data_IF_499189646587
#
_entry.id   IF_499189646587
#
_cell.length_a   1.000
_cell.length_b   1.000
_cell.length_c   1.000
_cell.angle_alpha   90.00
_cell.angle_beta   90.00
_cell.angle_gamma   90.00
#
_symmetry.space_group_name_H-M   'P 1'
#
loop_
_entity.id
_entity.type
_entity.pdbx_description
1 polymer ?
#
# COMPACT_ATOMS: atom_id res chain seq x y z
N UNK A 1 11.47 -7.82 3.61
CA UNK A 1 11.03 -7.34 2.66
C UNK A 1 9.55 -6.76 3.08
N UNK A 2 9.77 -4.92 2.80
CA UNK A 2 8.64 -4.35 3.14
C UNK A 2 7.22 -4.54 2.71
N UNK A 3 6.21 -4.91 4.27
CA UNK A 3 5.20 -5.48 3.64
C UNK A 3 4.14 -4.47 3.50
N UNK A 4 4.17 -3.42 4.17
CA UNK A 4 3.39 -2.01 4.20
C UNK A 4 3.68 -0.74 4.14
N UNK A 5 3.40 0.33 3.72
CA UNK A 5 4.06 1.47 3.77
C UNK A 5 2.78 2.48 4.57
N UNK A 6 3.20 3.67 4.74
CA UNK A 6 2.62 4.78 5.25
C UNK A 6 3.28 5.94 4.70
N UNK A 7 2.28 5.97 3.78
CA UNK A 7 2.75 7.03 2.54
C UNK A 7 1.99 8.04 2.45
N UNK A 8 2.82 9.41 1.69
CA UNK A 8 2.65 10.14 1.67
C UNK A 8 1.13 10.43 0.53
N UNK A 9 -0.51 10.16 0.79
CA UNK A 9 -1.63 10.07 -0.02
C UNK A 9 -1.87 10.79 -0.74
N UNK A 10 -1.72 12.35 -0.21
CA UNK A 10 -2.45 13.54 -0.64
C UNK A 10 -1.22 13.81 -1.80
N UNK A 11 -1.39 13.73 -3.60
CA UNK A 11 -1.02 14.53 -4.46
C UNK A 11 -0.37 15.99 -4.40
N UNK A 12 -1.36 16.48 -3.42
CA UNK A 12 -0.82 18.18 -3.92
C UNK A 12 0.33 18.39 -2.94
N UNK A 13 0.56 17.75 -2.38
CA UNK A 13 1.95 17.82 -1.49
C UNK A 13 3.20 17.54 -2.02
N UNK A 14 2.90 16.29 -3.19
CA UNK A 14 3.84 16.22 -4.93
C UNK A 14 3.97 17.60 -5.61
N UNK A 15 2.74 18.35 -5.78
CA UNK A 15 2.50 19.44 -6.62
C UNK A 15 3.49 20.34 -5.86
N UNK A 16 3.02 20.71 -4.57
CA UNK A 16 3.78 21.81 -4.13
C UNK A 16 5.30 21.65 -3.64
N UNK A 17 5.87 20.38 -3.75
CA UNK A 17 7.24 19.80 -2.89
C UNK A 17 8.12 20.05 -4.48
N UNK A 18 7.45 19.25 -5.48
CA UNK A 18 8.20 18.76 -6.52
C UNK A 18 7.94 19.40 -8.11
N UNK A 19 6.69 20.29 -8.29
CA UNK A 19 6.59 20.85 -9.05
C UNK A 19 5.04 20.03 -9.56
N UNK A 20 5.31 18.62 -9.16
CA UNK A 20 4.41 17.31 -10.50
C UNK A 20 3.30 17.96 -10.89
N UNK A 21 2.69 17.23 -11.43
CA UNK A 21 1.46 17.33 -12.34
C UNK A 21 0.79 15.79 -12.04
N UNK A 22 -0.51 16.12 -11.39
CA UNK A 22 -1.48 14.69 -11.45
C UNK A 22 -1.93 14.12 -12.78
N UNK A 23 -1.92 13.17 -13.10
CA UNK A 23 -2.28 12.57 -14.23
C UNK A 23 -4.20 12.13 -13.52
N UNK A 24 -4.65 13.58 -14.19
CA UNK A 24 -6.06 13.59 -13.90
C UNK A 24 -7.09 12.53 -14.38
N UNK A 25 -6.75 12.63 -15.83
CA UNK A 25 -7.32 10.91 -16.41
C UNK A 25 -7.17 9.53 -16.09
N UNK A 26 -6.25 9.28 -15.30
CA UNK A 26 -6.02 8.28 -15.05
C UNK A 26 -6.55 8.06 -13.20
N UNK A 27 -6.21 8.95 -12.44
CA UNK A 27 -7.23 9.31 -11.20
C UNK A 27 -8.60 9.19 -11.23
N UNK A 28 -8.90 9.88 -12.70
CA UNK A 28 -10.38 9.70 -12.59
C UNK A 28 -11.10 8.27 -13.21
N UNK A 29 -10.52 7.48 -13.71
CA UNK A 29 -10.55 6.21 -14.57
C UNK A 29 -10.49 5.02 -13.00
N UNK A 30 -9.42 4.83 -12.60
CA UNK A 30 -9.36 4.29 -11.45
C UNK A 30 -10.58 4.90 -10.45
N UNK A 31 -11.07 5.61 -10.42
CA UNK A 31 -12.41 6.24 -9.30
C UNK A 31 -13.46 5.68 -10.12
N UNK A 32 -13.99 5.81 -11.26
CA UNK A 32 -14.67 5.47 -12.12
C UNK A 32 -14.57 3.64 -12.06
N UNK A 33 -14.01 3.00 -12.31
CA UNK A 33 -13.53 1.70 -12.32
C UNK A 33 -14.40 0.95 -10.84
N UNK A 34 -13.67 1.70 -9.73
CA UNK A 34 -13.84 1.68 -8.17
C UNK A 34 -15.42 1.60 -8.20
N UNK A 35 -16.19 2.42 -8.57
CA UNK A 35 -17.22 2.72 -8.48
C UNK A 35 -18.45 2.32 -8.88
N UNK A 36 -17.12 1.53 -10.52
CA UNK A 36 -18.52 0.35 -11.03
C UNK A 36 -18.10 -1.29 -10.58
N UNK A 37 -17.81 -1.24 -9.11
CA UNK A 37 -17.74 -2.50 -8.51
C UNK A 37 -16.57 -3.41 -8.93
N UNK A 38 -14.98 -2.91 -9.69
CA UNK A 38 -14.20 -3.25 -9.93
C UNK A 38 -13.42 -3.89 -8.48
N UNK A 39 -12.51 -4.51 -8.40
CA UNK A 39 -11.90 -4.66 -6.80
C UNK A 39 -10.85 -3.82 -6.58
N UNK A 40 -10.68 -2.68 -6.30
CA UNK A 40 -9.69 -1.62 -6.29
C UNK A 40 -9.50 -1.31 -4.57
N UNK A 41 -8.76 -1.46 -4.10
CA UNK A 41 -7.89 -0.82 -3.05
C UNK A 41 -7.54 0.59 -2.98
N UNK A 42 -7.69 1.18 -2.63
CA UNK A 42 -7.48 3.20 -2.13
C UNK A 42 -7.69 3.02 -0.64
N UNK A 43 -6.23 4.14 -0.44
CA UNK A 43 -6.26 4.61 0.99
C UNK A 43 -7.03 5.53 0.96
N UNK A 44 -7.90 5.46 2.39
CA UNK A 44 -8.81 6.80 2.73
C UNK A 44 -8.12 7.95 2.70
N UNK A 45 -6.82 8.25 2.92
CA UNK A 45 -6.11 9.83 2.76
C UNK A 45 -6.41 10.25 1.35
N UNK A 46 -5.77 9.38 0.16
CA UNK A 46 -6.09 9.95 -1.57
C UNK A 46 -6.91 10.19 -1.64
N UNK A 47 -8.81 9.23 -1.25
CA UNK A 47 -9.87 9.95 -1.57
C UNK A 47 -9.66 11.24 -0.91
N UNK A 48 -9.50 11.29 0.51
CA UNK A 48 -9.55 13.14 1.25
C UNK A 48 -8.86 13.89 0.42
N UNK A 49 -8.01 13.98 -0.80
CA UNK A 49 -7.53 14.55 -1.43
C UNK A 49 -8.73 15.02 -2.10
N UNK A 50 -9.60 14.36 -3.02
CA UNK A 50 -10.62 14.91 -3.74
C UNK A 50 -11.85 15.23 -2.83
N UNK A 51 -11.59 15.38 -1.58
CA UNK A 51 -12.66 16.37 -0.62
C UNK A 51 -13.17 17.93 -0.70
N UNK A 52 -12.43 18.50 -1.75
CA UNK A 52 -12.52 20.04 -1.76
C UNK A 52 -12.49 20.17 -3.24
N UNK A 53 -13.19 19.61 -3.87
CA UNK A 53 -12.47 18.90 -5.77
C UNK A 53 -13.05 20.84 -6.50
N UNK A 54 -11.85 21.09 -6.94
CA UNK A 54 -11.08 22.84 -7.48
C UNK A 54 -11.83 22.53 -9.33
N UNK A 55 -11.93 21.13 -10.13
CA UNK A 55 -11.59 21.30 -10.99
C UNK A 55 -13.66 20.28 -11.17
N UNK A 56 -13.53 20.74 -12.65
CA UNK A 56 -14.85 19.36 -12.92
C UNK A 56 -14.64 18.21 -12.83
N UNK A 57 -13.23 18.00 -13.13
CA UNK A 57 -12.53 16.27 -13.38
C UNK A 57 -12.58 15.55 -11.63
N UNK A 58 -12.21 16.43 -10.74
CA UNK A 58 -12.35 16.92 -9.61
C UNK A 58 -13.58 16.35 -8.75
N UNK A 59 -14.45 17.02 -9.24
CA UNK A 59 -15.63 16.73 -9.05
C UNK A 59 -16.19 15.27 -9.52
N UNK A 60 -15.99 14.61 -10.51
CA UNK A 60 -16.37 13.58 -11.26
C UNK A 60 -15.20 12.60 -10.37
N UNK A 61 -14.25 12.68 -10.00
CA UNK A 61 -14.03 11.80 -8.75
C UNK A 61 -14.31 11.66 -7.67
N UNK A 62 -14.85 13.05 -7.39
CA UNK A 62 -15.87 13.09 -5.91
C UNK A 62 -16.91 12.17 -5.85
N UNK A 63 -17.74 12.81 -7.25
CA UNK A 63 -18.95 11.93 -7.36
C UNK A 63 -18.62 10.31 -7.46
N UNK A 64 -17.57 10.10 -8.15
CA UNK A 64 -17.46 8.54 -8.02
C UNK A 64 -17.05 8.34 -6.54
N UNK A 65 -16.03 8.34 -5.82
CA UNK A 65 -16.12 8.44 -4.18
C UNK A 65 -17.46 8.18 -3.37
N UNK A 66 -18.28 9.02 -3.53
CA UNK A 66 -19.51 9.33 -2.76
C UNK A 66 -20.42 8.15 -3.48
N UNK A 67 -20.32 7.56 -4.71
CA UNK A 67 -21.09 6.99 -4.85
C UNK A 67 -20.56 5.37 -4.64
N UNK A 68 -19.24 5.38 -4.52
CA UNK A 68 -18.56 4.37 -4.08
C UNK A 68 -18.87 4.11 -2.16
N UNK A 69 -18.80 5.37 -1.33
CA UNK A 69 -19.01 4.93 -0.22
C UNK A 69 -20.49 4.73 -0.01
N UNK A 70 -21.45 5.38 -0.63
CA UNK A 70 -22.84 4.93 -0.03
C UNK A 70 -23.10 2.99 -0.19
N UNK A 71 -22.41 2.78 -1.65
CA UNK A 71 -22.36 1.52 -1.74
C UNK A 71 -21.71 0.86 -0.29
N UNK A 72 -20.78 1.31 0.10
CA UNK A 72 -19.96 0.52 1.14
C UNK A 72 -20.95 0.69 2.15
N UNK A 73 -21.58 1.80 2.54
CA UNK A 73 -22.23 1.84 3.90
C UNK A 73 -23.53 0.88 3.47
N UNK A 74 -24.01 1.32 2.53
CA UNK A 74 -25.53 0.00 2.30
C UNK A 74 -24.94 -1.57 2.64
N UNK A 75 -24.10 -2.17 2.38
CA UNK A 75 -23.09 -2.93 2.32
C UNK A 75 -23.06 -3.72 3.93
N UNK A 76 -22.65 -2.70 4.56
CA UNK A 76 -22.21 -2.66 5.96
C UNK A 76 -23.48 -2.50 7.01
N UNK A 77 -24.53 -1.98 7.07
CA UNK A 77 -25.90 -1.91 7.20
C UNK A 77 -26.54 -3.24 7.08
N UNK A 78 -26.45 -3.66 5.71
CA UNK A 78 -27.20 -5.02 5.33
C UNK A 78 -26.09 -6.38 6.45
N UNK A 79 -25.01 -5.94 6.51
CA UNK A 79 -24.48 -7.44 7.27
C UNK A 79 -24.28 -6.98 8.88
N UNK A 80 -24.68 -5.88 9.22
CA UNK A 80 -24.88 -5.42 10.97
C UNK A 80 -25.94 -5.65 10.67
N UNK A 81 -27.47 -5.23 10.24
CA UNK A 81 -28.33 -6.31 10.51
C UNK A 81 -28.57 -7.94 10.60
N UNK A 82 -28.09 -7.94 9.41
CA UNK A 82 -28.09 -9.59 9.55
C UNK A 82 -27.14 -10.30 10.80
N UNK A 83 -26.08 -9.50 10.76
CA UNK A 83 -25.28 -10.46 12.60
C UNK A 83 -26.08 -10.00 13.85
N UNK A 84 -26.54 -9.03 13.74
CA UNK A 84 -28.12 -8.27 14.77
C UNK A 84 -28.65 -9.84 14.98
N UNK A 85 -29.37 -10.01 14.24
CA UNK A 85 -30.45 -11.37 14.28
C UNK A 85 -29.68 -12.48 14.44
N UNK A 86 -28.44 -13.07 14.20
CA UNK A 86 -27.91 -13.74 14.06
C UNK A 86 -27.07 -14.15 15.27
N UNK A 87 -27.21 -12.87 16.20
CA UNK A 87 -26.63 -13.12 17.81
C UNK A 87 -27.87 -13.11 18.57
N UNK A 88 -29.47 -12.65 18.31
CA UNK A 88 -29.97 -12.75 19.08
C UNK A 88 -30.61 -14.41 19.35
N UNK A 89 -30.52 -14.97 17.60
CA UNK A 89 -30.87 -16.40 17.41
C UNK A 89 -30.10 -17.16 18.77
N UNK A 90 -28.63 -16.50 18.41
CA UNK A 90 -27.81 -17.83 19.16
C UNK A 90 -27.78 -17.22 20.73
N UNK A 91 -28.32 -16.14 20.69
CA UNK A 91 -28.59 -16.03 22.73
C UNK A 91 -30.10 -16.80 22.90
N UNK A 92 -30.73 -16.46 21.90
CA UNK A 92 -32.16 -17.24 22.24
C UNK A 92 -31.90 -19.09 22.45
N UNK A 93 -30.96 -18.95 21.97
CA UNK A 93 -30.59 -20.49 21.51
C UNK A 93 -29.99 -21.42 22.95
N UNK A 94 -28.91 -20.32 23.37
CA UNK A 94 -28.26 -20.59 24.25
C UNK A 94 -28.66 -20.05 25.89
N UNK A 95 -29.82 -19.43 25.84
CA UNK A 95 -31.14 -19.77 27.36
C UNK A 95 -31.52 -20.76 27.22
N UNK A 96 -31.96 -21.47 26.25
CA UNK A 96 -32.88 -23.03 26.44
C UNK A 96 -31.73 -24.07 26.79
N UNK A 97 -30.39 -24.01 26.00
CA UNK A 97 -29.25 -25.43 25.54
C UNK A 97 -27.86 -24.58 25.39
N UNK A 98 -26.99 -24.54 26.37
CA UNK A 98 -25.71 -24.14 25.97
C UNK A 98 -25.10 -25.09 24.84
N UNK A 99 -24.74 -24.96 23.59
CA UNK A 99 -24.54 -25.97 22.61
C UNK A 99 -23.16 -24.95 21.97
N UNK A 100 -22.23 -26.11 21.88
CA UNK A 100 -20.88 -25.26 20.88
C UNK A 100 -20.92 -24.31 19.49
N UNK A 101 -22.22 -24.77 18.90
CA UNK A 101 -22.38 -24.06 17.66
C UNK A 101 -23.62 -22.98 17.91
N UNK A 102 -24.30 -22.60 18.90
CA UNK A 102 -24.77 -21.64 19.35
C UNK A 102 -23.60 -20.28 20.22
N UNK A 103 -22.84 -20.97 20.82
CA UNK A 103 -21.95 -20.42 21.71
C UNK A 103 -20.66 -19.62 20.56
N UNK A 104 -20.35 -20.36 19.13
CA UNK A 104 -19.22 -19.98 18.24
C UNK A 104 -20.41 -19.23 17.11
N UNK A 105 -21.53 -19.23 16.77
CA UNK A 105 -22.67 -18.58 16.22
C UNK A 105 -22.59 -16.78 16.98
N UNK A 106 -22.48 -16.92 17.99
CA UNK A 106 -22.36 -15.63 19.26
C UNK A 106 -21.53 -14.95 18.80
N UNK A 107 -19.87 -15.69 18.93
CA UNK A 107 -18.97 -15.03 18.92
C UNK A 107 -18.64 -14.48 17.47
N UNK A 108 -19.27 -15.44 16.56
CA UNK A 108 -18.65 -14.21 15.11
C UNK A 108 -19.80 -13.59 14.76
N UNK A 109 -20.54 -13.97 14.74
CA UNK A 109 -21.61 -12.20 15.03
C UNK A 109 -21.15 -11.13 15.25
N UNK A 110 -20.71 -11.34 17.19
CA UNK A 110 -20.43 -9.85 17.43
C UNK A 110 -19.31 -9.80 16.89
N UNK A 111 -17.84 -10.62 16.68
CA UNK A 111 -17.48 -9.49 16.13
C UNK A 111 -17.48 -8.85 14.87
N UNK A 112 -18.24 -9.54 14.08
CA UNK A 112 -18.58 -8.97 12.93
C UNK A 112 -19.34 -7.78 12.86
N UNK A 113 -20.32 -7.62 14.13
CA UNK A 113 -20.95 -6.41 14.56
C UNK A 113 -20.44 -5.15 14.58
N UNK A 114 -19.62 -5.47 15.43
CA UNK A 114 -18.16 -4.63 15.89
C UNK A 114 -17.59 -4.14 14.38
N UNK A 115 -16.89 -5.06 13.41
CA UNK A 115 -16.25 -4.67 12.45
C UNK A 115 -16.99 -3.97 11.46
N UNK A 116 -18.37 -4.33 10.97
CA UNK A 116 -19.59 -3.67 10.36
C UNK A 116 -19.63 -1.82 11.01
N UNK A 117 -19.27 -1.99 12.64
CA UNK A 117 -19.74 -0.78 12.65
C UNK A 117 -18.74 0.26 13.04
N UNK A 118 -17.27 -0.37 12.83
CA UNK A 118 -15.88 0.08 12.57
C UNK A 118 -15.98 0.85 11.31
N UNK A 119 -16.17 -0.16 10.65
CA UNK A 119 -16.30 0.23 8.98
C UNK A 119 -17.00 1.60 8.92
N UNK A 120 -18.64 1.29 9.19
CA UNK A 120 -19.29 2.59 9.05
C UNK A 120 -18.42 3.73 9.93
N UNK A 121 -17.81 4.31 10.91
CA UNK A 121 -17.47 4.98 11.36
C UNK A 121 -16.34 5.54 10.70
N UNK A 122 -15.42 4.43 10.04
CA UNK A 122 -14.38 4.88 9.25
C UNK A 122 -14.78 5.70 7.81
N UNK A 123 -16.19 5.38 7.08
CA UNK A 123 -16.77 6.01 6.41
C UNK A 123 -17.16 7.51 6.49
N UNK A 124 -17.99 7.68 7.95
CA UNK A 124 -17.95 8.57 8.13
C UNK A 124 -17.16 9.72 8.65
N UNK A 125 -15.80 9.06 9.35
CA UNK A 125 -15.00 10.39 9.79
C UNK A 125 -14.57 11.10 8.73
N UNK A 126 -14.33 12.42 8.75
CA UNK A 126 -13.37 12.79 8.04
C UNK A 126 -11.98 13.40 8.41
N UNK A 127 -11.99 13.61 9.83
CA UNK A 127 -10.53 13.18 10.24
C UNK A 127 -9.68 12.09 9.95
N UNK A 128 -8.33 12.15 9.12
CA UNK A 128 -7.40 11.32 8.98
C UNK A 128 -6.37 11.21 9.76
N UNK A 129 -6.60 9.04 10.19
CA UNK A 129 -5.41 8.49 11.05
C UNK A 129 -4.61 8.38 10.42
N UNK A 130 -3.36 8.04 10.56
CA UNK A 130 -1.96 6.92 10.54
C UNK A 130 -1.95 5.92 9.58
N UNK A 131 -3.25 4.53 9.42
CA UNK A 131 -3.78 3.93 9.18
C UNK A 131 -4.65 4.29 7.90
N UNK A 132 -4.76 5.13 7.58
CA UNK A 132 -5.88 5.74 6.52
C UNK A 132 -4.69 6.48 5.24
N UNK A 133 -3.05 5.99 5.38
CA UNK A 133 -2.47 6.08 4.30
C UNK A 133 -1.35 4.83 4.33
N UNK A 134 -1.79 4.36 5.08
CA UNK A 134 -1.40 2.49 4.83
C UNK A 134 -1.62 2.23 3.61
N UNK A 135 -0.24 1.51 2.93
CA UNK A 135 -0.92 0.83 2.11
C UNK A 135 -0.25 -0.45 1.88
N UNK A 136 -0.95 -1.57 1.44
CA UNK A 136 -0.39 -3.05 1.46
C UNK A 136 -0.76 -3.37 -0.17
N UNK A 137 0.33 -4.38 -0.35
CA UNK A 137 0.26 -5.39 -1.91
C UNK A 137 -1.31 -5.62 -2.16
N UNK A 138 -1.18 -5.11 -3.31
CA UNK A 138 -2.43 -4.64 -4.14
C UNK A 138 -3.42 -3.15 -4.17
N UNK A 139 -2.86 -2.31 -3.30
CA UNK A 139 -3.37 -1.27 -3.25
C UNK A 139 -3.10 -0.31 -3.71
N UNK A 140 -3.75 0.78 -4.04
CA UNK A 140 -3.24 1.85 -5.24
C UNK A 140 -2.70 2.91 -4.39
N UNK A 141 -1.42 3.54 -5.12
CA UNK A 141 -0.94 4.99 -4.46
C UNK A 141 -0.32 5.66 -5.10
N UNK A 142 0.01 7.12 -5.07
CA UNK A 142 0.54 8.01 -5.99
C UNK A 142 1.75 7.87 -5.99
N UNK A 143 2.53 7.43 -7.45
CA UNK A 143 3.59 7.26 -8.04
C UNK A 143 3.97 8.11 -8.90
N UNK A 144 5.40 8.90 -8.60
CA UNK A 144 5.74 9.75 -9.13
C UNK A 144 6.79 9.69 -10.26
N UNK A 145 6.62 9.53 -11.52
CA UNK A 145 7.17 9.50 -12.61
C UNK A 145 7.46 10.30 -13.26
N UNK A 146 8.76 10.15 -14.59
CA UNK A 146 8.94 11.62 -15.81
C UNK A 146 8.23 11.06 -16.81
N UNK A 147 7.28 11.82 -17.28
CA UNK A 147 6.88 11.33 -18.57
C UNK A 147 6.83 13.29 -19.50
N UNK A 148 7.82 13.20 -20.70
CA UNK A 148 7.34 14.41 -21.28
C UNK A 148 8.52 15.27 -20.94
N UNK A 149 9.41 14.78 -19.81
CA UNK A 149 10.03 15.89 -19.65
C UNK A 149 9.57 16.78 -18.15
N UNK A 150 8.33 16.08 -17.66
CA UNK A 150 7.94 16.41 -16.52
C UNK A 150 7.43 15.42 -15.63
N UNK A 151 7.29 15.99 -14.68
CA UNK A 151 7.24 15.26 -13.31
C UNK A 151 5.74 14.74 -12.93
N UNK A 152 4.93 13.67 -13.12
CA UNK A 152 3.70 13.47 -13.56
C UNK A 152 3.18 12.10 -12.07
N UNK A 153 2.28 12.37 -11.58
CA UNK A 153 1.67 11.55 -10.54
C UNK A 153 0.87 10.87 -10.67
N UNK A 154 0.86 9.53 -11.04
CA UNK A 154 0.15 8.42 -11.00
C UNK A 154 -0.52 7.93 -10.21
N UNK A 155 -1.72 7.11 -10.16
CA UNK A 155 -1.99 6.21 -9.37
C UNK A 155 -1.94 4.77 -10.13
N UNK A 156 -0.97 3.71 -8.95
CA UNK A 156 -0.54 2.86 -9.70
C UNK A 156 -1.17 1.89 -8.58
N UNK A 157 -0.92 0.73 -8.80
CA UNK A 157 -1.12 -0.92 -7.87
C UNK A 157 0.08 -0.76 -7.39
N UNK A 158 0.69 -1.20 -5.97
CA UNK A 158 1.60 -1.24 -5.32
C UNK A 158 1.38 -2.98 -5.00
N UNK A 159 1.70 -3.46 -6.37
CA UNK A 159 2.25 -4.99 -7.07
C UNK A 159 2.69 -5.18 -8.37
N UNK A 160 3.84 -4.67 -8.54
CA UNK A 160 4.03 -4.73 -10.46
C UNK A 160 3.84 -6.20 -10.97
N UNK A 161 3.52 -5.89 -12.07
CA UNK A 161 2.94 -6.70 -12.98
C UNK A 161 3.87 -5.77 -14.26
N UNK A 162 5.22 -6.44 -14.67
CA UNK A 162 5.70 -6.34 -15.52
C UNK A 162 5.51 -6.31 -17.15
N UNK A 163 5.19 -5.74 -18.06
CA UNK A 163 4.81 -6.01 -19.03
C UNK A 163 5.74 -7.12 -20.11
N UNK A 164 4.48 -7.40 -20.97
CA UNK A 164 4.74 -9.20 -21.42
C UNK A 164 4.91 -9.89 -20.71
N UNK A 165 4.79 -9.87 -19.46
CA UNK A 165 3.89 -11.46 -18.34
C UNK A 165 2.69 -11.29 -17.95
N UNK A 166 2.41 -12.55 -18.46
CA UNK A 166 0.71 -13.04 -18.73
C UNK A 166 -0.06 -12.42 -17.80
N UNK A 167 -1.25 -12.39 -17.60
CA UNK A 167 -2.35 -11.93 -16.65
C UNK A 167 -2.09 -12.23 -15.68
N UNK A 168 -1.87 -13.66 -15.07
CA UNK A 168 -2.18 -14.35 -14.16
C UNK A 168 -0.77 -14.01 -13.32
N UNK A 169 0.17 -13.41 -13.38
CA UNK A 169 2.29 -13.83 -13.38
C UNK A 169 2.05 -13.19 -11.93
N UNK A 170 0.92 -11.92 -11.73
CA UNK A 170 1.17 -11.52 -10.21
C UNK A 170 0.51 -11.99 -8.92
N UNK A 171 -0.47 -12.68 -9.54
CA UNK A 171 -0.97 -14.05 -8.47
C UNK A 171 -0.45 -14.93 -8.21
N UNK A 172 0.45 -15.12 -9.09
CA UNK A 172 1.38 -16.78 -8.91
C UNK A 172 2.69 -16.38 -8.30
N UNK A 173 3.14 -14.99 -8.34
CA UNK A 173 4.17 -14.49 -7.95
C UNK A 173 3.79 -13.30 -7.00
N UNK A 174 3.96 -14.08 -5.39
CA UNK A 174 3.32 -13.19 -4.80
C UNK A 174 4.25 -12.11 -3.94
N UNK A 175 5.40 -11.65 -4.32
CA UNK A 175 6.32 -10.65 -4.49
C UNK A 175 6.64 -9.59 -4.98
N UNK A 176 5.88 -9.82 -5.90
CA UNK A 176 6.11 -8.61 -6.65
C UNK A 176 5.93 -7.21 -6.57
N UNK A 177 5.99 -6.75 -4.92
CA UNK A 177 5.53 -5.18 -4.78
C UNK A 177 7.03 -5.11 -4.32
N UNK A 178 7.94 -5.96 -3.92
CA UNK A 178 9.47 -5.77 -4.03
C UNK A 178 10.29 -6.05 -5.04
N UNK A 179 11.22 -5.04 -5.42
CA UNK A 179 12.09 -5.27 -6.29
C UNK A 179 13.78 -5.33 -5.84
N UNK A 180 13.97 -6.63 -5.04
CA UNK A 180 15.25 -6.72 -4.82
C UNK A 180 16.19 -5.88 -5.57
N UNK A 181 17.10 -5.16 -4.91
CA UNK A 181 18.70 -4.81 -5.71
C UNK A 181 19.61 -5.60 -6.00
N UNK A 182 19.38 -6.75 -5.44
CA UNK A 182 20.34 -8.09 -5.80
C UNK A 182 19.78 -8.81 -7.61
N UNK A 183 18.50 -8.38 -7.47
CA UNK A 183 17.86 -8.97 -8.84
C UNK A 183 17.18 -7.80 -10.19
N UNK A 184 17.91 -6.11 -9.48
CA UNK A 184 17.44 -5.58 -10.70
C UNK A 184 17.33 -5.91 -11.80
N UNK A 185 18.97 -6.69 -12.48
CA UNK A 185 19.63 -6.99 -14.08
C UNK A 185 18.78 -8.57 -14.27
N UNK A 186 18.52 -9.24 -13.10
CA UNK A 186 17.76 -10.61 -13.32
C UNK A 186 16.27 -10.27 -14.04
N UNK A 187 15.34 -10.58 -12.86
CA UNK A 187 14.15 -10.43 -12.54
C UNK A 187 13.39 -9.12 -13.80
N UNK A 188 14.42 -8.07 -13.35
CA UNK A 188 13.69 -6.85 -13.05
C UNK A 188 14.05 -6.07 -14.65
N UNK A 189 14.98 -6.99 -15.19
CA UNK A 189 15.78 -6.46 -16.30
C UNK A 189 14.77 -5.46 -17.67
N UNK A 190 13.50 -5.92 -17.78
CA UNK A 190 13.09 -5.38 -18.78
C UNK A 190 12.13 -3.86 -18.16
N UNK A 191 12.43 -3.49 -16.90
CA UNK A 191 11.81 -2.40 -16.36
C UNK A 191 13.33 -1.60 -15.84
N UNK A 192 14.02 -2.04 -15.10
CA UNK A 192 15.12 -1.45 -14.25
C UNK A 192 15.79 -0.71 -15.84
N UNK A 193 16.00 0.56 -15.34
CA UNK A 193 16.78 1.34 -16.64
C UNK A 193 15.36 1.44 -17.71
N UNK A 194 14.59 1.59 -17.09
CA UNK A 194 13.46 2.56 -18.42
C UNK A 194 12.13 2.95 -18.00
N UNK A 195 11.61 2.26 -16.62
CA UNK A 195 10.77 2.72 -15.88
C UNK A 195 10.86 3.02 -14.42
N UNK A 196 11.61 4.35 -14.34
CA UNK A 196 11.95 4.36 -12.62
C UNK A 196 10.25 5.37 -12.43
N UNK A 197 9.98 4.83 -11.18
CA UNK A 197 8.99 5.99 -10.24
C UNK A 197 9.54 6.24 -8.44
N UNK A 198 9.07 6.83 -7.94
CA UNK A 198 9.24 7.48 -6.57
C UNK A 198 7.84 7.64 -6.26
N UNK A 199 7.69 6.97 -4.42
CA UNK A 199 6.70 7.45 -3.64
C UNK A 199 7.36 7.84 -2.35
N UNK A 200 6.68 9.14 -1.83
CA UNK A 200 6.92 9.63 -0.53
C UNK A 200 6.08 8.72 0.59
N UNK A 201 7.07 8.04 1.45
CA UNK A 201 6.73 7.11 2.68
C UNK A 201 7.01 8.02 3.93
N UNK A 202 6.28 7.67 4.92
CA UNK A 202 6.74 8.49 6.50
C UNK A 202 7.34 7.20 7.57
N UNK A 203 6.43 5.55 7.10
CA UNK A 203 6.72 5.05 7.47
C UNK A 203 6.73 3.54 7.07
N UNK A 204 7.50 2.45 6.92
CA UNK A 204 7.54 1.23 6.42
C UNK A 204 7.21 0.18 7.64
N UNK A 205 6.57 -0.67 7.26
CA UNK A 205 5.98 -1.74 8.91
C UNK A 205 6.46 -3.68 7.96
N UNK A 206 7.19 -3.99 9.05
CA UNK A 206 7.46 -5.61 8.87
C UNK A 206 7.09 -6.53 9.82
N UNK A 207 6.69 -7.55 9.42
CA UNK A 207 6.76 -8.81 9.84
C UNK A 207 7.59 -8.85 10.04
N UNK A 208 7.55 -9.52 11.78
CA UNK A 208 9.30 -10.04 12.07
C UNK A 208 8.34 -11.03 13.49
N UNK A 209 9.48 -12.72 13.38
CA UNK A 209 9.32 -13.59 14.70
C UNK A 209 9.26 -12.84 15.60
N UNK A 210 8.59 -12.96 16.47
CA UNK A 210 8.96 -12.37 18.44
C UNK A 210 10.11 -12.72 18.26
N UNK A 211 10.70 -14.42 18.39
CA UNK A 211 11.89 -14.91 18.80
C UNK A 211 13.18 -14.18 18.45
N UNK A 212 12.90 -13.75 16.75
CA UNK A 212 13.85 -13.09 16.38
C UNK A 212 14.10 -11.57 16.85
N UNK A 213 13.04 -10.93 17.55
CA UNK A 213 13.22 -9.64 17.66
C UNK A 213 13.84 -9.40 19.45
N UNK A 214 13.63 -10.85 20.17
CA UNK A 214 14.23 -11.09 21.21
C UNK A 214 15.46 -12.06 21.54
N UNK A 215 16.03 -11.55 20.14
CA UNK A 215 17.30 -12.02 19.81
C UNK A 215 17.76 -13.28 20.23
N UNK A 216 16.59 -14.72 20.65
CA UNK A 216 16.63 -15.99 21.38
C UNK A 216 16.20 -16.96 20.24
N UNK A 217 16.57 -18.13 20.76
CA UNK A 217 16.07 -19.18 19.89
C UNK A 217 14.96 -19.98 20.17
N UNK A 218 13.58 -20.06 19.79
CA UNK A 218 12.68 -21.13 20.01
C UNK A 218 12.31 -21.63 21.43
N UNK A 219 11.92 -22.13 22.41
CA UNK A 219 11.89 -22.73 23.15
C UNK A 219 11.05 -24.36 22.65
N UNK A 220 11.58 -25.74 22.90
CA UNK A 220 10.73 -26.67 22.68
C UNK A 220 9.22 -26.73 22.78
N UNK A 221 8.99 -27.17 21.74
CA UNK A 221 7.40 -26.81 21.21
C UNK A 221 6.56 -25.66 21.25
N UNK A 222 7.49 -24.27 21.45
CA UNK A 222 7.42 -23.21 20.85
C UNK A 222 6.76 -22.54 19.39
N UNK A 223 5.56 -22.56 19.27
CA UNK A 223 5.29 -22.04 17.99
C UNK A 223 6.03 -20.45 17.50
N UNK A 224 6.71 -20.63 16.06
CA UNK A 224 6.35 -18.58 15.87
C UNK A 224 5.28 -17.78 16.09
N UNK A 225 5.68 -17.10 16.33
CA UNK A 225 4.50 -15.73 16.75
C UNK A 225 5.05 -14.44 15.99
N UNK A 226 4.19 -14.07 15.11
CA UNK A 226 4.19 -12.99 14.17
C UNK A 226 4.07 -11.88 14.67
N UNK A 227 4.35 -11.10 14.71
CA UNK A 227 4.42 -9.50 15.32
C UNK A 227 4.87 -8.57 14.30
N UNK A 228 4.15 -7.07 13.87
CA UNK A 228 4.04 -5.99 13.21
C UNK A 228 4.72 -5.02 13.99
N UNK A 229 6.12 -4.86 13.45
CA UNK A 229 6.47 -3.53 13.73
C UNK A 229 6.44 -2.30 13.08
N UNK A 230 6.28 -1.11 13.11
CA UNK A 230 6.15 0.41 12.45
C UNK A 230 7.85 0.67 12.62
N UNK A 231 8.84 1.27 11.43
CA UNK A 231 9.75 1.93 11.62
C UNK A 231 8.95 3.17 11.08
N UNK A 232 10.33 4.37 11.77
CA UNK A 232 10.05 5.51 11.36
C UNK A 232 11.23 6.22 11.14
N UNK A 233 11.70 7.07 10.08
CA UNK A 233 13.06 7.77 10.45
C UNK A 233 12.72 8.51 11.81
N UNK A 234 13.79 8.77 12.21
CA UNK A 234 14.63 9.71 13.36
C UNK A 234 16.13 10.44 12.84
N UNK A 235 15.92 11.91 12.77
CA UNK A 235 14.34 12.56 13.25
C UNK A 235 13.26 12.76 12.08
N UNK A 236 11.90 12.76 12.25
CA UNK A 236 11.12 12.15 11.47
C UNK A 236 11.09 13.27 10.14
N UNK A 237 11.34 12.24 9.21
CA UNK A 237 11.08 13.05 8.11
C UNK A 237 10.55 12.32 6.63
N UNK A 238 10.22 12.57 5.46
CA UNK A 238 10.14 12.10 4.43
C UNK A 238 10.59 10.70 3.71
N UNK A 239 10.63 10.33 3.33
CA UNK A 239 11.73 8.90 2.54
C UNK A 239 11.05 9.14 0.66
N UNK A 240 11.78 9.34 0.07
CA UNK A 240 11.97 9.24 -1.04
C UNK A 240 12.21 7.81 -2.12
N UNK A 241 11.13 6.70 -1.93
CA UNK A 241 11.61 5.85 -1.77
C UNK A 241 11.42 5.32 -3.40
N UNK A 242 12.68 5.04 -3.68
CA UNK A 242 13.00 4.31 -5.29
C UNK A 242 12.31 2.78 -5.89
N UNK A 243 11.27 3.30 -6.85
CA UNK A 243 10.37 2.18 -7.34
C UNK A 243 10.86 1.89 -8.37
N UNK A 244 10.37 0.78 -9.36
CA UNK A 244 10.11 0.29 -10.79
C UNK A 244 8.37 0.21 -11.09
N UNK A 245 8.41 0.92 -11.90
CA UNK A 245 6.80 0.74 -12.11
C UNK A 245 6.56 0.08 -13.64
N UNK A 246 5.32 -0.10 -14.52
CA UNK A 246 4.87 -0.91 -15.48
C UNK A 246 3.59 -0.71 -15.21
N UNK A 247 3.30 0.18 -17.40
CA UNK A 247 2.18 -0.41 -17.40
C UNK A 247 1.98 -1.78 -18.55
N UNK A 248 1.36 -2.37 -17.71
CA UNK A 248 0.97 -3.85 -18.54
C UNK A 248 -0.27 -3.35 -19.35
N UNK A 249 -0.26 -4.06 -20.80
CA UNK A 249 -1.36 -4.07 -21.61
C UNK A 249 -1.38 -5.62 -21.80
N UNK A 250 -2.33 -6.55 -22.50
CA UNK A 250 -2.82 -7.42 -23.00
C UNK A 250 -4.05 -7.75 -23.77
N UNK A 251 -4.31 -8.11 -24.66
CA UNK A 251 -5.35 -8.05 -25.63
C UNK A 251 -6.68 -8.98 -24.50
N UNK A 252 -7.53 -7.49 -24.92
CA UNK A 252 -9.14 -8.19 -23.78
C UNK A 252 -8.74 -8.09 -22.29
N UNK A 253 -7.60 -7.29 -21.62
CA UNK A 253 -7.48 -7.15 -20.40
C UNK A 253 -7.31 -5.82 -20.19
N UNK A 254 -7.71 -5.07 -19.02
CA UNK A 254 -7.81 -3.75 -18.80
C UNK A 254 -6.41 -4.08 -18.69
N UNK A 255 -5.94 -2.35 -18.85
CA UNK A 255 -4.58 -1.65 -18.55
C UNK A 255 -4.31 -1.57 -17.34
N UNK A 256 -3.39 -1.99 -16.80
CA UNK A 256 -3.03 -1.88 -15.53
C UNK A 256 -1.22 -0.93 -15.20
N UNK A 257 -1.28 0.05 -14.39
CA UNK A 257 -0.14 0.95 -13.74
C UNK A 257 0.16 0.30 -12.65
N UNK A 258 1.05 -0.60 -12.05
CA UNK A 258 1.82 -1.09 -11.05
C UNK A 258 2.89 -0.96 -10.77
N UNK A 259 3.20 -0.40 -9.22
CA UNK A 259 4.80 -0.47 -8.97
C UNK A 259 5.30 -1.50 -8.11
N UNK A 260 6.57 -1.68 -7.87
CA UNK A 260 7.32 -2.19 -6.47
C UNK A 260 8.31 -0.94 -6.18
N UNK A 261 8.41 -1.35 -5.17
CA UNK A 261 9.48 -0.42 -3.98
C UNK A 261 10.87 -1.25 -4.42
N UNK A 262 11.95 -0.98 -4.31
CA UNK A 262 13.17 -1.15 -4.49
C UNK A 262 13.47 -1.70 -3.19
N UNK A 263 14.46 -2.85 -2.85
CA UNK A 263 14.46 -3.04 -1.46
C UNK A 263 15.90 -3.59 -1.36
N UNK A 264 16.71 -3.56 -0.13
CA UNK A 264 18.26 -3.90 -0.05
C UNK A 264 18.41 -4.48 1.08
N UNK A 265 19.58 -4.84 1.20
CA UNK A 265 20.18 -5.22 2.89
C UNK A 265 19.70 -4.09 3.93
N UNK A 266 19.46 -4.40 4.84
CA UNK A 266 18.42 -3.43 5.68
C UNK A 266 19.71 -2.55 7.15
N UNK A 267 19.54 -1.78 7.61
CA UNK A 267 20.47 -1.03 8.24
C UNK A 267 20.71 -1.66 9.45
N UNK A 268 21.14 -1.64 10.23
CA UNK A 268 22.00 -2.46 11.90
C UNK A 268 20.48 -2.46 12.42
N UNK A 269 19.74 -1.36 12.70
CA UNK A 269 18.54 -1.35 13.74
C UNK A 269 17.60 -1.76 13.42
N UNK A 270 17.17 -2.22 11.76
CA UNK A 270 16.10 -3.21 11.62
C UNK A 270 16.91 -4.08 10.99
N UNK A 271 18.07 -4.55 10.90
CA UNK A 271 18.38 -5.92 11.37
C UNK A 271 18.25 -6.62 12.53
N UNK A 272 18.79 -5.66 13.68
CA UNK A 272 18.79 -6.09 14.95
C UNK A 272 17.00 -6.43 15.49
N UNK A 273 16.22 -5.78 14.66
CA UNK A 273 14.65 -6.08 14.93
C UNK A 273 14.45 -7.44 14.38
N UNK A 274 15.38 -7.81 13.84
CA UNK A 274 14.90 -9.63 13.11
C UNK A 274 14.32 -9.57 11.45
N UNK A 275 14.67 -8.48 10.88
CA UNK A 275 14.11 -8.17 9.77
C UNK A 275 14.97 -8.13 8.47
N UNK A 276 14.99 -8.59 7.55
CA UNK A 276 16.44 -8.70 6.47
C UNK A 276 16.37 -7.85 5.00
N UNK A 277 15.33 -7.16 4.76
CA UNK A 277 15.48 -6.04 4.30
C UNK A 277 14.62 -4.63 4.05
N UNK A 278 15.20 -3.57 3.63
CA UNK A 278 14.60 -2.13 3.52
C UNK A 278 14.84 -1.34 2.58
N UNK A 279 13.33 -0.81 2.12
CA UNK A 279 13.22 -0.06 1.02
C UNK A 279 14.19 1.21 1.05
N UNK A 280 14.45 1.30 0.11
CA UNK A 280 15.86 2.36 -0.28
C UNK A 280 15.01 3.89 -0.62
N UNK A 281 15.22 4.49 0.33
CA UNK A 281 15.24 6.15 0.13
C UNK A 281 16.56 7.23 -0.39
N UNK A 282 16.39 7.58 -2.43
CA UNK A 282 17.10 8.45 -2.37
C UNK A 282 17.07 10.10 -1.76
N UNK A 283 17.90 10.52 -2.05
CA UNK A 283 18.28 11.82 -1.70
C UNK A 283 17.52 12.75 -2.67
N UNK A 284 17.10 14.28 -2.73
CA UNK A 284 16.33 14.29 -3.45
C UNK A 284 17.05 15.54 -4.58
N UNK A 285 18.61 15.81 -4.29
CA UNK A 285 19.13 16.12 -5.92
C UNK A 285 19.44 14.65 -6.36
N UNK A 286 18.85 13.33 -6.04
CA UNK A 286 18.56 12.62 -7.37
C UNK A 286 17.50 12.03 -8.26
N UNK A 287 16.52 12.99 -7.73
CA UNK A 287 14.76 13.24 -8.23
C UNK A 287 14.88 12.96 -9.56
N UNK A 288 15.54 13.89 -10.50
CA UNK A 288 15.69 13.59 -12.05
C UNK A 288 16.36 12.57 -12.44
N UNK A 289 17.03 12.42 -11.87
CA UNK A 289 18.66 11.35 -12.45
C UNK A 289 17.53 10.14 -12.44
N UNK A 290 16.74 10.10 -10.99
CA UNK A 290 16.11 8.50 -11.07
C UNK A 290 14.87 8.43 -11.82
N UNK A 291 14.21 9.30 -12.23
CA UNK A 291 13.26 8.93 -12.98
C UNK A 291 13.06 9.58 -14.26
N UNK A 292 14.41 9.88 -14.60
CA UNK A 292 14.92 9.22 -16.23
C UNK A 292 16.55 8.32 -16.35
N UNK A 293 16.31 7.12 -16.22
CA UNK A 293 16.75 6.08 -16.15
C UNK A 293 17.35 6.42 -17.91
N UNK A 294 18.79 5.91 -17.59
CA UNK A 294 19.48 5.55 -19.42
C UNK A 294 19.55 3.76 -19.28
N UNK A 295 19.03 3.40 -20.27
CA UNK A 295 19.50 1.44 -20.10
C UNK A 295 20.61 1.51 -20.88
N UNK A 296 21.43 2.44 -21.40
CA UNK A 296 23.05 1.92 -21.84
C UNK A 296 23.61 2.41 -20.48
N UNK A 297 23.22 3.11 -19.06
CA UNK A 297 23.93 3.55 -18.45
C UNK A 297 23.19 2.83 -16.87
N UNK A 298 22.96 1.56 -16.62
CA UNK A 298 22.69 1.57 -15.31
C UNK A 298 23.56 1.62 -14.27
N UNK A 299 25.17 1.99 -14.40
CA UNK A 299 26.01 2.33 -13.48
C UNK A 299 25.23 3.83 -12.57
N UNK A 300 25.04 4.55 -13.63
CA UNK A 300 24.64 5.79 -12.96
C UNK A 300 22.87 5.49 -11.98
N UNK A 301 22.69 4.61 -12.36
CA UNK A 301 21.64 4.23 -11.45
C UNK A 301 21.83 3.39 -10.16
N UNK A 302 22.85 2.44 -10.40
CA UNK A 302 23.31 1.64 -9.44
C UNK A 302 24.09 2.87 -8.18
N UNK A 303 24.56 3.91 -8.98
CA UNK A 303 25.45 5.28 -7.86
C UNK A 303 24.04 6.11 -7.29
N UNK A 304 23.10 6.10 -7.78
CA UNK A 304 21.49 7.16 -6.78
C UNK A 304 21.67 6.02 -5.67
N UNK A 305 21.28 4.86 -6.69
CA UNK A 305 20.84 3.93 -5.13
C UNK A 305 22.23 3.87 -4.14
N UNK A 306 23.53 3.57 -4.03
CA UNK A 306 24.22 3.58 -3.36
C UNK A 306 24.20 4.56 -2.67
N UNK A 307 24.18 5.99 -3.18
CA UNK A 307 24.37 7.38 -2.15
C UNK A 307 22.61 7.49 -1.94
N UNK A 308 21.95 6.12 -1.12
CA UNK A 308 20.94 6.71 -0.97
C UNK A 308 21.04 7.17 0.82
N UNK A 309 19.90 8.11 0.77
CA UNK A 309 19.54 8.47 2.44
C UNK A 309 19.63 7.41 3.12
N UNK A 310 20.03 7.41 4.44
CA UNK A 310 20.54 6.37 5.67
C UNK A 310 19.63 6.81 7.06
N UNK A 311 18.64 7.11 7.08
CA UNK A 311 18.33 7.64 7.92
C UNK A 311 18.56 6.42 9.42
N UNK A 312 18.30 6.96 10.90
CA UNK A 312 18.10 5.55 11.65
C UNK A 312 16.28 5.65 11.66
N UNK A 313 16.05 4.29 11.84
CA UNK A 313 14.95 3.85 11.88
C UNK A 313 14.55 3.18 13.21
N UNK A 314 13.89 4.37 14.41
CA UNK A 314 13.37 3.55 15.46
C UNK A 314 12.26 2.90 15.35
N UNK A 315 12.17 1.81 15.87
CA UNK A 315 10.71 0.86 15.52
C UNK A 315 9.94 0.59 16.86
N UNK A 316 8.83 0.33 16.83
CA UNK A 316 7.61 -0.27 17.75
C UNK A 316 6.45 -0.88 17.32
N UNK A 317 5.78 -1.53 18.21
CA UNK A 317 4.77 -2.67 17.95
C UNK A 317 3.52 -1.98 17.00
N UNK A 318 3.40 -2.19 15.77
CA UNK A 318 2.44 -1.51 15.14
C UNK A 318 0.89 -1.60 15.75
N UNK A 319 0.17 -0.73 15.98
CA UNK A 319 -1.20 -0.51 16.83
C UNK A 319 -2.37 -1.32 15.90
#
# INVERSE_FOLDING_TARGET
>A
MCYSAQIQADYRKYVRMFGAHMSIREFAQLYWERAEGSNIKIPKAMDAAFSVPQTDEERRIREAIDRFNGDQATKLEQELFKQRARLADAERTLQSKTTKAATESKRIATSKIESALRGLDDLRRTELEDRDSRIFPGNYAPVMVMEDGKRVIKPMRYHCRPAGKPAFYDKKYPGLYNARFDNLEGFWKGVFGYSHGLIVANAFYENVKRHRLEGRDLAEGELEENMVLEFKPQPAQDMLVACLWSHWQSPGEPNLLSFAAITDEPPPEVAAAGHDRCIIPIKPEHIDAWLNPDPRDLAAQYAILDDRQRPYYEHRMAA
#
